data_IF_852515666010
#
_entry.id   IF_852515666010
#
_cell.length_a   1.000
_cell.length_b   1.000
_cell.length_c   1.000
_cell.angle_alpha   90.00
_cell.angle_beta   90.00
_cell.angle_gamma   90.00
#
_symmetry.space_group_name_H-M   'P 1'
#
loop_
_entity.id
_entity.type
_entity.pdbx_description
1 polymer ?
#
# COMPACT_ATOMS: atom_id res chain seq x y z
N UNK A 1 3.76 10.80 -1.44
CA UNK A 1 2.82 9.80 -1.00
C UNK A 1 1.89 9.30 -2.60
N UNK A 2 1.91 7.58 -2.05
CA UNK A 2 1.34 6.89 -3.07
C UNK A 2 -0.38 6.06 -2.42
N UNK A 3 -0.90 6.40 -3.45
CA UNK A 3 -2.60 6.48 -2.73
C UNK A 3 -3.10 5.25 -3.97
N UNK A 4 -3.29 3.71 -4.02
CA UNK A 4 -3.35 2.62 -4.44
C UNK A 4 -5.13 2.23 -4.16
N UNK A 5 -5.42 2.21 -5.67
CA UNK A 5 -7.02 1.90 -5.39
C UNK A 5 -8.01 3.03 -5.00
N UNK A 6 -7.96 3.88 -5.83
CA UNK A 6 -8.48 5.20 -5.25
C UNK A 6 -10.55 5.39 -5.61
N UNK A 7 -10.69 4.41 -6.73
CA UNK A 7 -12.43 4.09 -7.20
C UNK A 7 -12.54 5.51 -7.24
N UNK A 8 -12.16 6.46 -7.66
CA UNK A 8 -12.30 7.67 -8.16
C UNK A 8 -12.59 8.64 -7.21
N UNK A 9 -12.46 7.67 -5.75
CA UNK A 9 -12.45 9.33 -4.47
C UNK A 9 -11.26 9.48 -4.55
N UNK A 10 -11.14 10.50 -4.21
CA UNK A 10 -9.98 11.84 -4.01
C UNK A 10 -10.01 12.41 -2.79
N UNK A 11 -10.71 12.14 -1.89
CA UNK A 11 -11.14 12.77 -0.25
C UNK A 11 -9.80 12.61 0.20
N UNK A 12 -8.93 11.33 0.21
CA UNK A 12 -7.60 10.90 1.03
C UNK A 12 -6.83 12.13 0.56
N UNK A 13 -6.79 12.56 -0.80
CA UNK A 13 -5.40 13.12 -0.83
C UNK A 13 -5.88 14.55 -0.87
N UNK A 14 -7.08 14.91 -0.95
CA UNK A 14 -7.40 16.55 -0.75
C UNK A 14 -7.29 16.25 0.81
N UNK A 15 -7.79 15.13 1.74
CA UNK A 15 -7.42 15.42 3.32
C UNK A 15 -5.86 15.98 3.57
N UNK A 16 -5.03 14.91 3.27
CA UNK A 16 -3.78 15.18 3.61
C UNK A 16 -3.41 16.61 2.90
N UNK A 17 -3.67 17.35 1.80
CA UNK A 17 -3.05 18.57 1.26
C UNK A 17 -3.82 19.53 2.32
N UNK A 18 -5.09 19.83 2.27
CA UNK A 18 -6.02 20.21 3.72
C UNK A 18 -5.02 20.48 5.28
N UNK A 19 -4.63 19.22 5.47
CA UNK A 19 -3.92 18.79 6.71
C UNK A 19 -2.53 19.50 7.04
N UNK A 20 -1.28 18.99 5.94
CA UNK A 20 -0.20 19.77 5.82
C UNK A 20 0.28 20.93 5.17
N UNK A 21 -1.09 21.09 3.88
CA UNK A 21 -0.76 22.29 3.42
C UNK A 21 -0.73 21.77 1.66
N UNK A 22 -0.71 22.94 1.15
CA UNK A 22 -1.38 22.64 -1.10
C UNK A 22 0.56 23.01 -1.56
N UNK A 23 0.65 21.88 -1.93
CA UNK A 23 2.09 21.65 -2.86
C UNK A 23 3.02 20.92 -1.87
N UNK A 24 2.80 21.11 -0.46
CA UNK A 24 3.85 20.23 0.19
C UNK A 24 3.87 18.89 -0.38
N UNK A 25 3.03 18.17 -0.83
CA UNK A 25 2.95 16.37 -1.31
C UNK A 25 2.83 16.78 -2.12
N UNK A 26 3.78 15.38 -3.33
CA UNK A 26 3.41 14.83 -4.52
C UNK A 26 2.84 13.68 -4.19
N UNK A 27 1.41 13.17 -4.94
CA UNK A 27 0.27 12.73 -4.91
C UNK A 27 0.70 11.44 -6.45
N UNK A 28 1.11 10.16 -6.25
CA UNK A 28 0.51 9.12 -6.62
C UNK A 28 -0.21 8.40 -6.75
N UNK A 29 -1.26 8.69 -7.59
CA UNK A 29 -3.37 8.15 -7.77
C UNK A 29 -2.87 6.67 -8.75
N UNK A 30 -3.24 5.84 -7.94
CA UNK A 30 -3.32 4.34 -8.91
C UNK A 30 -4.52 3.77 -8.88
N UNK A 31 -4.99 3.56 -10.32
CA UNK A 31 -6.59 3.05 -10.54
C UNK A 31 -6.39 2.54 -11.72
N UNK A 32 -7.19 0.99 -11.82
CA UNK A 32 -6.63 0.51 -13.04
C UNK A 32 -7.98 0.69 -14.12
N UNK A 33 -9.04 1.73 -13.83
CA UNK A 33 -9.90 2.26 -14.37
C UNK A 33 -9.61 4.03 -14.83
N UNK A 34 -10.34 4.44 -15.02
CA UNK A 34 -9.98 5.88 -15.78
C UNK A 34 -10.88 7.22 -14.62
N UNK A 35 -10.51 7.52 -13.86
CA UNK A 35 -11.12 8.80 -13.36
C UNK A 35 -10.19 9.76 -13.31
N UNK A 36 -9.37 10.76 -13.87
CA UNK A 36 -8.55 11.13 -14.26
C UNK A 36 -9.22 12.62 -14.55
N UNK A 37 -10.03 12.13 -15.03
CA UNK A 37 -11.16 13.68 -15.21
C UNK A 37 -11.92 14.11 -13.85
N UNK A 38 -12.52 12.86 -12.64
CA UNK A 38 -12.62 13.40 -11.81
C UNK A 38 -12.09 13.88 -10.63
N UNK A 39 -10.67 13.84 -11.05
CA UNK A 39 -9.38 14.64 -9.67
C UNK A 39 -9.49 15.78 -9.81
N UNK A 40 -9.73 16.44 -8.22
CA UNK A 40 -10.69 18.03 -8.08
C UNK A 40 -9.10 18.17 -8.41
N UNK A 41 -10.08 19.33 -8.96
CA UNK A 41 -9.14 20.97 -9.30
C UNK A 41 -7.87 21.99 -8.33
N UNK A 42 -8.70 21.24 -6.89
CA UNK A 42 -7.53 22.45 -6.09
C UNK A 42 -6.61 21.11 -5.27
N UNK A 43 -6.61 19.72 -5.72
CA UNK A 43 -5.60 18.72 -5.64
C UNK A 43 -4.20 18.93 -6.73
N UNK A 44 -3.21 19.68 -5.71
CA UNK A 44 -2.20 20.55 -6.72
C UNK A 44 -0.83 19.24 -6.53
N UNK A 45 -0.34 18.89 -7.09
CA UNK A 45 0.94 18.65 -7.70
C UNK A 45 0.39 16.58 -7.21
N UNK A 46 -0.87 16.44 -7.96
CA UNK A 46 -1.22 14.85 -8.10
C UNK A 46 -1.18 14.47 -9.57
N UNK A 47 -0.65 13.33 -9.48
CA UNK A 47 -0.76 12.41 -10.94
C UNK A 47 -1.46 11.48 -10.70
N UNK A 48 -2.33 10.95 -12.05
CA UNK A 48 -2.99 9.96 -12.08
C UNK A 48 -2.60 9.14 -12.52
N UNK A 49 -1.93 7.56 -12.70
CA UNK A 49 -1.96 6.61 -13.28
C UNK A 49 -3.16 5.22 -13.16
N UNK A 50 -3.51 5.32 -14.75
CA UNK A 50 -4.07 4.35 -15.29
C UNK A 50 -3.88 2.80 -15.24
N UNK A 51 -3.08 2.17 -13.93
CA UNK A 51 -2.80 0.82 -13.74
C UNK A 51 -3.18 0.43 -12.37
N UNK A 52 -3.58 -0.68 -12.05
CA UNK A 52 -3.30 -1.47 -10.92
C UNK A 52 -1.87 -1.97 -10.15
N UNK A 53 -2.38 -2.63 -8.92
CA UNK A 53 -0.53 -2.99 -8.18
C UNK A 53 -1.16 -4.78 -8.61
N UNK A 54 0.22 -5.50 -8.81
CA UNK A 54 0.12 -6.79 -8.87
C UNK A 54 1.77 -7.45 -8.37
N UNK A 55 1.79 -8.77 -7.65
CA UNK A 55 2.38 -9.59 -7.21
C UNK A 55 4.07 -8.80 -8.36
N UNK A 56 4.72 -8.42 -7.83
CA UNK A 56 6.57 -8.71 -9.01
C UNK A 56 6.39 -9.51 -9.58
N UNK A 57 6.85 -9.46 -11.19
CA UNK A 57 6.65 -10.09 -12.44
C UNK A 57 6.20 -9.55 -13.23
N UNK A 58 6.07 -10.56 -14.51
CA UNK A 58 5.24 -10.17 -15.86
C UNK A 58 4.30 -9.78 -15.51
N UNK A 59 4.10 -8.66 -16.05
CA UNK A 59 2.50 -8.14 -16.34
C UNK A 59 1.34 -9.35 -16.56
N UNK A 60 0.28 -9.36 -15.62
CA UNK A 60 -0.78 -10.24 -15.59
C UNK A 60 -2.03 -9.33 -15.80
N UNK A 61 -2.63 -9.25 -16.86
CA UNK A 61 -3.55 -8.10 -16.91
C UNK A 61 -4.78 -8.85 -16.41
N UNK A 62 -5.50 -8.84 -15.36
CA UNK A 62 -6.64 -9.52 -14.43
C UNK A 62 -8.18 -9.24 -15.39
N UNK A 63 -8.13 -8.31 -16.17
CA UNK A 63 -9.00 -7.96 -17.32
C UNK A 63 -8.53 -7.40 -18.30
N UNK A 64 -9.25 -7.96 -19.50
CA UNK A 64 -8.92 -7.30 -20.86
C UNK A 64 -8.97 -5.81 -20.61
N UNK A 65 -7.62 -5.34 -21.04
CA UNK A 65 -7.57 -3.34 -21.23
C UNK A 65 -7.06 -2.65 -20.21
N UNK A 66 -6.77 -3.81 -19.07
CA UNK A 66 -6.68 -3.44 -17.66
C UNK A 66 -4.93 -3.67 -17.63
N UNK A 67 -3.92 -2.99 -16.72
CA UNK A 67 -2.84 -2.97 -16.68
C UNK A 67 -2.21 -2.71 -15.60
N UNK A 68 -1.57 -3.53 -14.87
CA UNK A 68 -0.97 -4.08 -13.48
C UNK A 68 0.65 -4.29 -13.52
N UNK A 69 1.34 -3.70 -12.81
CA UNK A 69 2.74 -3.99 -12.35
C UNK A 69 2.49 -4.10 -11.27
N UNK A 70 4.25 -4.57 -10.95
CA UNK A 70 4.71 -4.45 -9.62
C UNK A 70 5.29 -3.64 -8.91
N UNK A 71 5.11 -3.18 -7.89
CA UNK A 71 5.68 -2.08 -7.21
C UNK A 71 7.17 -1.64 -7.33
N UNK A 72 8.00 -2.19 -7.50
CA UNK A 72 9.30 -2.59 -8.14
C UNK A 72 9.19 -1.34 -9.78
N UNK A 73 8.66 -2.20 -10.28
CA UNK A 73 8.10 -1.66 -11.55
C UNK A 73 7.44 -0.25 -11.63
N UNK A 74 5.86 0.15 -10.43
CA UNK A 74 6.04 1.33 -11.04
C UNK A 74 7.21 2.37 -10.44
N UNK A 75 7.62 2.35 -9.21
CA UNK A 75 8.88 3.46 -8.76
C UNK A 75 9.80 3.23 -9.93
N UNK A 76 10.49 2.32 -10.26
CA UNK A 76 11.21 2.47 -11.62
C UNK A 76 10.79 3.65 -13.16
N UNK A 77 9.00 2.98 -13.29
CA UNK A 77 8.58 3.60 -14.30
C UNK A 77 8.15 5.43 -14.03
N UNK A 78 8.24 5.13 -12.49
CA UNK A 78 8.19 7.12 -12.02
C UNK A 78 9.70 7.35 -11.75
N UNK A 79 10.91 6.68 -12.08
CA UNK A 79 12.10 7.62 -11.90
C UNK A 79 12.40 7.70 -10.60
N UNK A 80 11.73 7.09 -9.24
CA UNK A 80 11.78 6.75 -7.96
C UNK A 80 12.55 6.12 -7.64
N UNK A 81 13.44 5.53 -8.18
CA UNK A 81 14.29 4.58 -7.25
C UNK A 81 15.29 5.27 -6.65
N UNK A 82 15.82 6.34 -6.88
CA UNK A 82 16.45 7.17 -5.67
C UNK A 82 16.36 8.14 -4.69
N UNK A 83 14.04 8.12 -4.82
CA UNK A 83 14.16 8.44 -3.63
C UNK A 83 13.98 8.09 -2.43
N UNK A 84 14.80 8.70 -0.91
CA UNK A 84 14.91 7.99 -0.14
C UNK A 84 13.62 7.34 1.13
N UNK A 85 12.58 7.92 0.69
CA UNK A 85 11.27 7.73 1.30
C UNK A 85 10.29 8.06 0.11
N UNK A 86 8.90 6.74 0.25
CA UNK A 86 7.56 7.11 0.33
C UNK A 86 6.88 7.80 1.54
N UNK A 87 6.47 8.60 2.18
CA UNK A 87 6.32 8.92 3.38
C UNK A 87 4.85 8.28 3.91
N UNK A 88 4.07 8.03 2.82
CA UNK A 88 2.63 7.79 2.78
C UNK A 88 2.19 6.80 1.65
N UNK A 89 2.49 5.37 2.20
CA UNK A 89 1.83 4.28 1.31
C UNK A 89 0.56 3.82 1.80
N UNK A 90 -0.74 4.45 0.85
CA UNK A 90 -2.15 3.68 0.94
C UNK A 90 -2.31 3.35 0.07
N UNK A 91 -3.16 1.97 0.58
CA UNK A 91 -3.19 1.05 -0.21
C UNK A 91 -4.88 -0.18 0.25
N UNK A 92 -5.85 0.18 -1.30
CA UNK A 92 -6.72 -0.58 -0.91
C UNK A 92 -6.96 -0.98 -2.49
N UNK A 93 -7.03 -2.58 -2.42
CA UNK A 93 -6.74 -3.20 -3.68
C UNK A 93 -7.40 -4.37 -4.06
N UNK A 94 -8.17 -4.70 -3.29
CA UNK A 94 -9.70 -6.20 -3.10
C UNK A 94 -8.86 -7.27 -3.19
N UNK A 95 -7.57 -7.34 -2.06
CA UNK A 95 -7.01 -8.65 -1.87
C UNK A 95 -5.37 -8.59 -3.23
N UNK A 96 -5.01 -7.59 -3.33
CA UNK A 96 -3.51 -7.67 -3.74
C UNK A 96 -2.54 -7.54 -2.93
N UNK A 97 -2.92 -6.74 -1.45
CA UNK A 97 -2.15 -6.75 -0.11
C UNK A 97 -1.71 -8.33 -0.25
N UNK A 98 -2.33 -9.03 0.06
CA UNK A 98 -1.97 -10.42 0.44
C UNK A 98 -0.74 -10.89 -0.51
N UNK A 99 -0.61 -10.21 -2.10
CA UNK A 99 0.19 -10.71 -2.94
C UNK A 99 1.71 -10.11 -3.07
N UNK A 100 1.28 -8.79 -2.35
CA UNK A 100 2.18 -7.59 -2.73
C UNK A 100 3.15 -6.99 -1.25
N UNK A 101 2.41 -7.19 -0.39
CA UNK A 101 3.67 -6.95 0.95
C UNK A 101 4.69 -7.13 1.22
N UNK A 102 5.61 -7.91 0.26
CA UNK A 102 7.06 -8.92 0.64
C UNK A 102 7.34 -7.70 -0.13
N UNK A 103 6.80 -7.69 -1.24
CA UNK A 103 7.71 -6.22 -2.41
C UNK A 103 7.56 -5.02 -1.56
N UNK A 104 6.88 -4.52 -0.84
CA UNK A 104 6.84 -3.50 0.19
C UNK A 104 8.02 -3.40 1.45
N UNK A 105 9.02 -4.31 1.57
CA UNK A 105 9.99 -4.51 2.05
C UNK A 105 11.18 -4.63 1.60
N UNK A 106 11.46 -4.84 0.41
CA UNK A 106 12.55 -5.19 -0.71
C UNK A 106 13.33 -3.72 -0.37
N UNK A 107 14.41 -4.51 0.05
CA UNK A 107 16.29 -4.08 0.64
C UNK A 107 16.03 -2.60 -0.51
N UNK A 108 15.70 -3.16 -1.47
CA UNK A 108 15.89 -1.88 -3.16
C UNK A 108 15.00 -0.86 -3.29
N UNK A 109 13.86 -1.02 -2.63
CA UNK A 109 12.47 0.02 -2.21
C UNK A 109 13.04 1.00 -1.74
N UNK A 110 12.41 2.17 -1.91
CA UNK A 110 11.87 3.75 -1.20
C UNK A 110 11.84 3.13 0.58
N UNK A 111 11.95 4.03 1.42
CA UNK A 111 11.67 3.29 2.73
C UNK A 111 10.10 4.19 2.83
N UNK A 112 9.36 3.20 2.97
CA UNK A 112 7.81 3.44 3.32
C UNK A 112 7.91 4.10 4.49
N UNK A 113 7.26 5.29 5.15
CA UNK A 113 7.22 5.87 6.48
C UNK A 113 6.06 5.45 7.33
N UNK A 114 5.09 5.24 6.71
CA UNK A 114 3.49 4.51 6.69
C UNK A 114 3.15 4.08 5.85
N UNK A 115 2.48 3.07 6.49
CA UNK A 115 1.42 2.36 5.45
C UNK A 115 0.26 2.12 5.90
N UNK A 116 -0.95 2.74 5.16
CA UNK A 116 -2.08 2.53 5.13
C UNK A 116 -2.64 1.32 4.71
N UNK A 117 -3.34 0.29 4.86
CA UNK A 117 -3.85 -0.97 4.38
C UNK A 117 -5.73 -1.52 5.05
N UNK A 118 -6.36 -1.16 3.62
CA UNK A 118 -7.66 -1.72 4.06
C UNK A 118 -7.07 -3.33 3.42
N UNK A 119 -7.33 -4.09 4.85
CA UNK A 119 -7.10 -6.01 3.89
C UNK A 119 -8.27 -6.41 3.68
N UNK A 120 -8.96 -6.86 2.45
CA UNK A 120 -9.52 -7.95 2.29
C UNK A 120 -9.89 -9.16 2.20
N UNK A 121 -10.56 -9.36 3.16
CA UNK A 121 -10.91 -10.62 3.18
C UNK A 121 -9.73 -11.75 3.92
N UNK A 122 -9.11 -11.25 5.14
CA UNK A 122 -7.89 -11.53 5.84
C UNK A 122 -7.79 -13.36 5.52
N UNK A 123 -6.90 -14.42 4.91
CA UNK A 123 -6.95 -15.28 5.03
C UNK A 123 -6.60 -16.26 6.02
N UNK A 124 -6.97 -16.79 6.91
CA UNK A 124 -6.43 -17.04 8.03
C UNK A 124 -4.85 -17.84 8.00
N UNK A 125 -4.44 -18.48 6.80
CA UNK A 125 -3.16 -18.82 7.00
C UNK A 125 -1.95 -17.73 6.47
N UNK A 126 -2.35 -16.52 6.63
CA UNK A 126 -1.52 -15.19 5.81
C UNK A 126 -1.37 -14.28 6.48
N UNK A 127 -2.61 -13.78 7.44
CA UNK A 127 -2.67 -12.93 8.12
C UNK A 127 -2.04 -12.79 9.21
N UNK A 128 -1.21 -13.53 9.49
CA UNK A 128 -0.11 -13.81 10.90
C UNK A 128 0.86 -13.21 10.39
N UNK A 129 1.34 -14.00 9.37
CA UNK A 129 2.52 -13.93 8.74
C UNK A 129 2.61 -12.44 7.88
N UNK A 130 1.82 -11.81 7.52
CA UNK A 130 1.58 -10.43 7.22
C UNK A 130 1.90 -9.49 8.54
N UNK A 131 1.44 -9.85 9.36
CA UNK A 131 1.63 -8.78 10.50
C UNK A 131 2.94 -9.13 11.17
N UNK A 132 3.47 -10.02 11.68
CA UNK A 132 4.81 -10.45 12.04
C UNK A 132 5.84 -9.83 11.08
N UNK A 133 5.84 -10.02 9.43
CA UNK A 133 6.71 -9.75 8.79
C UNK A 133 6.99 -7.87 9.16
N UNK A 134 5.95 -7.61 8.90
CA UNK A 134 5.41 -6.15 8.69
C UNK A 134 6.22 -5.55 10.23
N UNK A 135 6.31 -6.17 11.37
CA UNK A 135 6.55 -5.86 12.49
C UNK A 135 7.79 -6.01 12.99
N UNK A 136 8.64 -7.54 11.98
CA UNK A 136 9.92 -7.72 12.10
C UNK A 136 10.94 -7.01 11.29
N UNK A 137 9.98 -6.13 10.70
CA UNK A 137 10.38 -5.46 9.56
C UNK A 137 10.53 -3.82 9.79
N UNK A 138 10.21 -3.41 11.38
CA UNK A 138 10.15 -2.09 11.93
C UNK A 138 9.00 -1.72 12.03
N UNK A 139 7.74 -2.07 11.37
CA UNK A 139 6.78 -1.48 11.23
C UNK A 139 5.77 -1.41 12.80
N UNK A 140 5.40 -0.50 13.36
CA UNK A 140 4.23 -0.42 14.42
C UNK A 140 3.06 -0.18 14.14
N UNK A 141 2.58 -0.60 14.43
CA UNK A 141 0.88 -0.58 14.08
C UNK A 141 0.26 0.43 15.32
N UNK A 142 -0.28 1.30 14.66
CA UNK A 142 -1.13 2.20 15.46
C UNK A 142 -2.88 2.84 15.40
N UNK A 143 -3.28 2.10 14.20
CA UNK A 143 -4.33 2.46 13.85
C UNK A 143 -4.78 0.82 13.45
N UNK A 144 -6.31 0.63 13.96
CA UNK A 144 -7.32 0.11 13.38
C UNK A 144 -8.80 0.00 13.37
N UNK A 145 -9.20 0.15 11.92
CA UNK A 145 -10.43 0.35 11.83
C UNK A 145 -11.16 -1.23 11.39
N UNK A 146 -12.59 -1.15 11.37
CA UNK A 146 -13.16 -2.35 10.43
C UNK A 146 -14.46 -1.80 10.02
N UNK A 147 -14.01 -1.70 8.51
CA UNK A 147 -15.04 -1.42 7.63
C UNK A 147 -16.05 -1.94 7.81
N UNK A 148 -17.14 -1.12 8.14
CA UNK A 148 -18.98 -1.49 8.93
C UNK A 148 -19.39 -1.11 7.70
N UNK A 149 -19.11 -0.26 6.21
CA UNK A 149 -20.31 0.12 5.45
C UNK A 149 -20.26 -1.03 4.32
N UNK A 150 -19.27 -2.12 4.17
CA UNK A 150 -20.11 -3.24 3.38
C UNK A 150 -18.96 -4.75 4.10
N UNK A 151 -19.79 -5.02 5.48
CA UNK A 151 -19.23 -6.03 6.56
C UNK A 151 -19.37 -7.25 5.83
N UNK A 152 -19.97 -7.99 4.24
CA UNK A 152 -19.63 -8.78 4.03
C UNK A 152 -18.54 -8.84 3.15
N UNK A 153 -17.69 -8.07 2.83
CA UNK A 153 -16.47 -7.85 2.02
C UNK A 153 -15.15 -8.38 2.84
N UNK A 154 -16.06 -7.93 4.54
CA UNK A 154 -14.68 -8.28 5.72
C UNK A 154 -13.33 -8.04 5.65
N UNK A 155 -13.74 -6.44 5.11
CA UNK A 155 -12.60 -5.64 5.04
C UNK A 155 -12.12 -4.71 6.39
N UNK A 156 -11.04 -4.34 6.75
CA UNK A 156 -10.62 -3.45 8.17
C UNK A 156 -9.24 -2.77 7.34
N UNK A 157 -9.20 -1.67 7.98
CA UNK A 157 -7.76 -0.38 8.00
C UNK A 157 -7.30 -0.82 9.13
N UNK A 158 -5.70 -0.77 8.76
CA UNK A 158 -4.87 -0.77 9.67
C UNK A 158 -3.84 0.11 8.77
N UNK A 159 -2.92 1.42 9.86
CA UNK A 159 -2.13 1.78 9.60
C UNK A 159 -1.05 1.62 10.54
N UNK A 160 0.51 1.85 9.78
CA UNK A 160 1.38 1.69 10.27
C UNK A 160 2.58 2.44 10.20
N UNK A 161 3.76 2.98 11.15
CA UNK A 161 4.50 3.77 11.49
C UNK A 161 6.01 3.14 10.99
N UNK A 162 7.08 3.38 10.19
CA UNK A 162 8.51 2.64 10.32
C UNK A 162 8.95 3.45 12.06
N UNK A 163 9.65 2.36 12.35
CA UNK A 163 10.32 2.87 13.87
C UNK A 163 11.84 2.40 13.80
N UNK A 164 12.59 2.59 14.51
CA UNK A 164 13.62 2.09 14.54
C UNK A 164 13.56 0.31 15.23
N UNK A 165 14.30 -0.32 14.76
CA UNK A 165 13.68 -2.20 15.38
C UNK A 165 14.27 -1.98 16.54
N UNK A 166 15.53 -1.34 17.03
CA UNK A 166 15.72 -1.16 18.90
C UNK A 166 14.62 -0.95 19.46
N UNK A 167 13.17 0.00 18.74
CA UNK A 167 12.24 -0.10 19.68
C UNK A 167 11.77 -1.34 20.32
N UNK A 168 11.65 -2.23 19.14
CA UNK A 168 10.74 -3.45 19.13
C UNK A 168 11.60 -4.65 20.25
N UNK A 169 10.82 -5.61 21.00
CA UNK A 169 11.57 -6.53 22.02
C UNK A 169 12.08 -7.16 20.91
N UNK A 170 13.38 -7.53 21.37
CA UNK A 170 14.15 -9.03 19.53
C UNK A 170 13.00 -10.29 19.21
N UNK A 171 12.15 -10.78 20.25
CA UNK A 171 11.47 -11.55 20.12
C UNK A 171 10.27 -11.35 18.99
N UNK A 172 10.10 -10.22 18.79
CA UNK A 172 8.72 -9.09 17.83
C UNK A 172 10.06 -9.01 16.19
N UNK A 173 10.70 -9.55 16.51
CA UNK A 173 11.95 -8.94 15.53
C UNK A 173 12.18 -10.57 14.00
N UNK A 174 11.23 -11.42 14.80
CA UNK A 174 11.39 -12.79 14.44
C UNK A 174 10.04 -13.49 13.04
N UNK A 175 10.22 -13.34 12.40
CA UNK A 175 8.89 -14.12 11.93
C UNK A 175 8.59 -15.29 11.86
N UNK A 176 7.26 -15.72 12.67
CA UNK A 176 7.23 -17.15 12.90
C UNK A 176 6.45 -17.83 11.72
N UNK A 177 7.36 -18.92 10.60
CA UNK A 177 6.75 -19.40 9.34
C UNK A 177 6.63 -21.03 9.35
N UNK A 178 5.32 -20.93 10.47
CA UNK A 178 4.86 -22.77 10.30
C UNK A 178 4.04 -22.67 9.04
N UNK A 179 3.71 -22.06 8.47
CA UNK A 179 2.98 -22.63 7.23
C UNK A 179 2.92 -21.71 6.29
N UNK A 180 3.61 -20.48 5.84
CA UNK A 180 3.56 -19.68 4.86
C UNK A 180 4.65 -20.25 3.57
N UNK A 181 5.46 -20.78 3.81
CA UNK A 181 6.44 -21.89 2.87
C UNK A 181 5.75 -22.77 2.16
N UNK A 182 4.83 -23.70 2.71
CA UNK A 182 3.97 -24.46 1.84
C UNK A 182 3.01 -24.22 0.91
N UNK A 183 2.49 -22.53 1.11
CA UNK A 183 1.57 -22.00 0.31
C UNK A 183 1.87 -21.06 -1.01
N UNK A 184 3.62 -20.80 -1.20
CA UNK A 184 4.16 -20.27 -2.02
C UNK A 184 4.07 -21.32 -3.03
#
# INVERSE_FOLDING_TARGET
VYSIGSNGDFSFELGMQQEVGVGVCEYHIFDMDDYEKDMPKQLKNAHYHKWGLQKQGPPKPFKPGHKFYGLKDTIKMLGHENVGAIDVFKIDCEGCEWKTFDSWLDPDMPDLKQILVEIHQPPTEIATYFFDTLQASGYARFHKEVNVICPEAGASEYSFIKLSKDFFPESKLVVKNDKYEKLQ
#
